data_IF_639286294582
#
_entry.id   IF_639286294582
#
_cell.length_a   1.000
_cell.length_b   1.000
_cell.length_c   1.000
_cell.angle_alpha   90.00
_cell.angle_beta   90.00
_cell.angle_gamma   90.00
#
_symmetry.space_group_name_H-M   'P 1'
#
loop_
_entity.id
_entity.type
_entity.pdbx_description
1 polymer ?
#
# COMPACT_ATOMS: atom_id res chain seq x y z
N UNK A 1 -30.83 -32.00 39.50
CA UNK A 1 -29.40 -31.07 39.34
C UNK A 1 -28.56 -32.04 38.78
N UNK A 2 -28.66 -31.88 37.59
CA UNK A 2 -27.35 -32.55 36.57
C UNK A 2 -26.38 -31.65 36.60
N UNK A 3 -25.18 -32.01 36.15
CA UNK A 3 -24.02 -31.48 36.34
C UNK A 3 -23.80 -30.63 34.29
N UNK A 4 -24.04 -29.38 34.28
CA UNK A 4 -23.67 -29.02 32.78
C UNK A 4 -22.07 -29.19 32.56
N UNK A 5 -21.89 -30.20 31.91
CA UNK A 5 -20.58 -30.69 31.24
C UNK A 5 -19.99 -29.34 30.94
N UNK A 6 -18.55 -29.34 30.90
CA UNK A 6 -17.98 -27.98 30.71
C UNK A 6 -17.44 -28.21 29.29
N UNK A 7 -17.84 -27.58 28.42
CA UNK A 7 -16.76 -27.32 27.03
C UNK A 7 -15.37 -27.09 27.40
N UNK A 8 -14.77 -28.22 27.75
CA UNK A 8 -13.39 -28.26 27.11
C UNK A 8 -12.93 -28.00 26.48
N UNK A 9 -12.49 -26.44 26.33
CA UNK A 9 -11.39 -25.96 25.01
C UNK A 9 -10.98 -26.96 24.02
N UNK A 10 -10.94 -27.05 22.92
CA UNK A 10 -10.82 -27.97 21.63
C UNK A 10 -9.86 -26.78 21.51
N UNK A 11 -8.41 -27.01 22.14
CA UNK A 11 -7.45 -26.50 21.67
C UNK A 11 -7.09 -27.07 19.63
N UNK A 12 -7.43 -26.16 18.81
CA UNK A 12 -7.73 -25.70 17.38
C UNK A 12 -6.07 -26.13 17.20
N UNK A 13 -5.53 -27.82 17.16
CA UNK A 13 -4.76 -27.74 16.11
C UNK A 13 -5.18 -27.83 14.87
N UNK A 14 -5.00 -26.99 14.23
CA UNK A 14 -5.12 -26.70 13.09
C UNK A 14 -4.91 -27.88 12.35
N UNK A 15 -5.57 -28.78 10.95
CA UNK A 15 -5.18 -29.97 10.78
C UNK A 15 -4.10 -29.38 9.61
N UNK A 16 -2.78 -30.37 9.57
CA UNK A 16 -1.70 -29.43 8.59
C UNK A 16 -2.03 -28.81 7.60
N UNK A 17 -3.09 -29.78 6.78
CA UNK A 17 -3.32 -29.18 5.46
C UNK A 17 -4.41 -28.13 5.35
N UNK A 18 -4.85 -28.00 6.17
CA UNK A 18 -5.78 -26.12 6.20
C UNK A 18 -4.66 -25.18 6.96
N UNK A 19 -3.62 -25.61 7.39
CA UNK A 19 -2.41 -24.49 8.15
C UNK A 19 -1.78 -24.04 6.96
N UNK A 20 -1.19 -25.37 6.02
CA UNK A 20 -0.46 -25.13 4.68
C UNK A 20 -1.54 -24.63 3.85
N UNK A 21 -2.81 -24.49 3.65
CA UNK A 21 -3.84 -23.83 2.62
C UNK A 21 -3.74 -22.69 2.96
N UNK A 22 -4.11 -22.04 4.23
CA UNK A 22 -3.93 -20.91 4.82
C UNK A 22 -2.74 -20.12 4.70
N UNK A 23 -1.85 -21.02 4.78
CA UNK A 23 0.21 -20.15 4.40
C UNK A 23 -0.20 -19.69 3.19
N UNK A 24 -0.20 -20.73 1.81
CA UNK A 24 -0.21 -20.51 0.50
C UNK A 24 -0.88 -19.30 0.02
N UNK A 25 -2.42 -19.35 0.40
CA UNK A 25 -3.35 -18.31 0.15
C UNK A 25 -2.97 -16.81 0.84
N UNK A 26 -2.45 -16.68 2.07
CA UNK A 26 -1.69 -15.70 2.74
C UNK A 26 -0.92 -15.14 2.13
N UNK A 27 0.58 -16.04 1.58
CA UNK A 27 1.68 -16.16 0.75
C UNK A 27 1.15 -15.35 -0.25
N UNK A 28 0.27 -15.87 -1.60
CA UNK A 28 -0.65 -15.27 -2.69
C UNK A 28 -0.88 -14.07 -2.16
N UNK A 29 -1.92 -13.83 -1.42
CA UNK A 29 -2.22 -12.04 -1.28
C UNK A 29 -1.16 -11.41 -0.96
N UNK A 30 0.12 -11.68 -0.20
CA UNK A 30 1.08 -10.94 -0.22
C UNK A 30 1.83 -10.40 -1.87
N UNK A 31 1.47 -11.33 -2.34
CA UNK A 31 2.41 -11.27 -3.37
C UNK A 31 1.32 -10.60 -4.79
N UNK A 32 0.16 -10.57 -4.59
CA UNK A 32 -0.56 -10.10 -4.81
C UNK A 32 -0.90 -8.62 -4.87
N UNK A 33 -0.79 -8.31 -3.38
CA UNK A 33 -0.76 -7.05 -2.94
C UNK A 33 0.51 -5.82 -3.30
N UNK A 34 1.65 -7.15 -3.70
CA UNK A 34 2.59 -6.20 -4.09
C UNK A 34 2.99 -5.65 -5.32
N UNK A 35 2.28 -7.06 -6.09
CA UNK A 35 2.22 -6.50 -7.52
C UNK A 35 1.21 -5.23 -7.94
N UNK A 36 -0.18 -5.31 -7.45
CA UNK A 36 -0.67 -4.25 -7.36
C UNK A 36 -0.21 -3.44 -7.01
N UNK A 37 0.54 -2.96 -6.55
CA UNK A 37 1.53 -1.75 -5.57
C UNK A 37 2.22 -1.38 -6.74
N UNK A 38 2.91 -2.00 -7.96
CA UNK A 38 3.57 -1.53 -9.03
C UNK A 38 2.87 -1.11 -9.79
N UNK A 39 1.91 -1.74 -10.39
CA UNK A 39 1.30 -1.02 -11.44
C UNK A 39 0.73 -0.48 -11.29
N UNK A 40 0.22 0.06 -10.05
CA UNK A 40 -0.45 1.04 -9.62
C UNK A 40 0.21 2.63 -9.57
N UNK A 41 2.00 2.33 -9.19
CA UNK A 41 2.74 3.04 -9.19
C UNK A 41 3.00 3.43 -10.66
N UNK A 42 3.24 2.31 -11.93
CA UNK A 42 3.43 2.69 -12.89
C UNK A 42 2.25 3.77 -13.81
N UNK A 43 1.18 3.06 -13.23
CA UNK A 43 -0.33 3.89 -14.02
C UNK A 43 -0.42 5.34 -13.01
N UNK A 44 -0.34 5.16 -11.48
CA UNK A 44 -0.08 6.81 -11.51
C UNK A 44 0.79 7.97 -12.12
N UNK A 45 2.40 7.46 -12.14
CA UNK A 45 3.14 7.97 -12.85
C UNK A 45 3.13 8.29 -14.26
N UNK A 46 2.43 7.72 -15.40
CA UNK A 46 1.82 7.39 -16.81
C UNK A 46 0.84 8.84 -16.85
N UNK A 47 0.01 8.91 -15.36
CA UNK A 47 -1.13 10.13 -15.43
C UNK A 47 -0.74 11.24 -15.04
N UNK A 48 0.21 11.03 -14.02
CA UNK A 48 1.09 12.44 -13.69
C UNK A 48 2.13 12.91 -14.69
N UNK A 49 3.03 11.89 -15.39
CA UNK A 49 3.66 12.87 -16.07
C UNK A 49 3.25 13.59 -17.36
N UNK A 50 1.83 12.41 -18.12
CA UNK A 50 0.95 12.95 -19.31
C UNK A 50 0.22 13.87 -18.69
N UNK A 51 -0.16 14.37 -18.20
CA UNK A 51 -1.18 15.54 -17.18
C UNK A 51 -0.07 16.55 -17.15
N UNK A 52 1.18 16.45 -16.43
CA UNK A 52 2.64 17.95 -16.21
C UNK A 52 2.59 18.11 -17.95
N UNK A 53 2.81 16.65 -18.87
CA UNK A 53 3.15 17.45 -20.40
C UNK A 53 2.16 18.10 -20.99
N UNK A 54 0.74 17.93 -20.66
CA UNK A 54 -0.29 18.43 -21.36
C UNK A 54 0.00 20.18 -20.68
N UNK A 55 -0.09 20.15 -19.57
CA UNK A 55 0.28 21.22 -19.06
C UNK A 55 0.54 22.62 -19.33
N UNK A 56 2.27 22.06 -19.28
CA UNK A 56 3.42 22.82 -19.57
C UNK A 56 2.94 23.31 -21.36
N UNK A 57 2.74 22.63 -22.11
CA UNK A 57 2.19 22.77 -23.59
C UNK A 57 1.37 24.39 -23.16
N UNK A 58 1.00 24.56 -22.69
CA UNK A 58 -0.33 25.84 -22.48
C UNK A 58 0.52 26.95 -21.76
N UNK A 59 1.36 26.43 -21.08
CA UNK A 59 1.96 27.34 -20.14
C UNK A 59 2.72 29.00 -20.83
N UNK A 60 2.79 28.61 -22.31
CA UNK A 60 3.63 29.74 -23.21
C UNK A 60 2.34 30.56 -23.70
N UNK A 61 0.95 30.19 -23.78
CA UNK A 61 -0.20 30.58 -24.13
C UNK A 61 -0.69 30.78 -23.34
N UNK A 62 -0.89 32.43 -23.48
CA UNK A 62 -2.24 33.91 -22.29
C UNK A 62 -3.51 33.02 -21.81
N UNK A 63 -3.84 32.04 -22.94
CA UNK A 63 -4.82 31.76 -23.23
C UNK A 63 -6.15 30.85 -22.39
N UNK A 64 -5.69 30.15 -21.13
CA UNK A 64 -6.75 30.02 -20.08
C UNK A 64 -5.48 29.79 -19.04
N UNK A 65 -5.52 30.55 -18.14
CA UNK A 65 -5.37 30.03 -16.70
C UNK A 65 -5.94 29.43 -15.92
N UNK A 66 -7.22 29.64 -15.93
CA UNK A 66 -8.08 29.13 -15.57
C UNK A 66 -8.16 27.82 -15.81
N UNK A 67 -8.01 27.61 -17.10
CA UNK A 67 -7.79 25.79 -17.49
C UNK A 67 -5.84 24.78 -16.46
N UNK A 68 -5.27 25.61 -16.91
CA UNK A 68 -4.17 25.16 -16.21
C UNK A 68 -4.24 25.08 -14.64
N UNK A 69 -4.89 25.84 -13.86
CA UNK A 69 -4.99 26.03 -12.45
C UNK A 69 -6.01 24.44 -12.23
N UNK A 70 -7.14 24.82 -13.21
CA UNK A 70 -8.02 23.61 -12.67
C UNK A 70 -7.24 22.27 -13.03
N UNK A 71 -6.38 22.39 -14.12
CA UNK A 71 -5.21 20.50 -14.17
C UNK A 71 -4.63 20.50 -13.15
N UNK A 72 -4.11 21.45 -12.68
CA UNK A 72 -3.19 20.95 -11.66
C UNK A 72 -4.22 21.22 -9.90
N UNK A 73 -5.11 21.32 -9.96
CA UNK A 73 -6.23 20.90 -8.88
C UNK A 73 -6.57 19.33 -8.95
N UNK A 74 -6.82 19.18 -10.34
CA UNK A 74 -7.17 17.65 -10.87
C UNK A 74 -6.01 16.83 -10.63
N UNK A 75 -4.67 17.09 -10.72
CA UNK A 75 -3.62 16.49 -10.29
C UNK A 75 -2.98 16.33 -9.18
N UNK A 76 -3.48 17.47 -8.07
CA UNK A 76 -2.91 17.59 -6.77
C UNK A 76 -4.15 16.43 -6.28
N UNK A 77 -5.31 16.52 -6.08
CA UNK A 77 -6.77 15.59 -6.18
C UNK A 77 -6.65 13.81 -6.36
N UNK A 78 -6.03 13.93 -7.36
CA UNK A 78 -5.80 12.06 -7.82
C UNK A 78 -4.44 11.99 -6.76
N UNK A 79 -3.68 12.63 -6.99
CA UNK A 79 -2.09 12.50 -6.26
C UNK A 79 -2.63 11.87 -4.57
N UNK A 80 -3.76 12.85 -4.10
CA UNK A 80 -4.01 12.73 -2.78
C UNK A 80 -4.68 11.39 -3.00
N UNK A 81 -5.69 11.10 -3.58
CA UNK A 81 -6.35 10.13 -3.76
C UNK A 81 -5.44 8.85 -3.69
N UNK A 82 -4.65 8.67 -4.62
CA UNK A 82 -3.49 7.92 -4.89
C UNK A 82 -2.55 7.78 -3.16
N UNK A 83 -2.08 8.68 -2.56
CA UNK A 83 -1.53 8.20 -1.30
C UNK A 83 -2.37 7.73 -0.35
N UNK A 84 -4.00 7.99 0.02
CA UNK A 84 -4.46 7.35 0.96
C UNK A 84 -4.82 5.76 0.43
N UNK A 85 -5.16 5.76 -1.04
CA UNK A 85 -4.91 4.69 -1.77
C UNK A 85 -3.64 3.48 -0.91
N UNK A 86 -2.68 4.01 -1.54
CA UNK A 86 -1.08 3.83 -1.03
C UNK A 86 -1.02 3.32 0.93
N UNK A 87 -1.65 4.15 1.39
CA UNK A 87 -1.54 4.31 2.95
C UNK A 87 -2.51 2.61 3.30
N UNK A 88 -3.77 3.00 2.34
CA UNK A 88 -4.80 1.69 2.90
C UNK A 88 -4.34 0.43 2.74
N UNK A 89 -3.50 0.03 1.70
CA UNK A 89 -2.84 -1.09 1.16
C UNK A 89 -1.46 -1.85 2.05
N UNK A 90 -1.07 -0.52 2.72
CA UNK A 90 0.15 -0.55 4.13
C UNK A 90 -0.63 -1.24 5.00
N UNK A 91 -1.56 -0.47 5.25
CA UNK A 91 -2.53 -1.42 6.56
C UNK A 91 -3.08 -2.84 6.27
N UNK A 92 -3.93 -2.97 4.75
CA UNK A 92 -3.93 -4.40 4.48
C UNK A 92 -2.93 -5.41 4.41
N UNK A 93 -1.38 -4.69 3.60
CA UNK A 93 -0.62 -5.96 3.90
C UNK A 93 0.24 -5.98 5.21
N UNK A 94 -0.12 -5.00 6.96
CA UNK A 94 -0.08 -4.99 7.87
C UNK A 94 -0.77 -6.35 8.22
N UNK A 95 -1.92 -6.50 8.21
CA UNK A 95 -3.41 -7.31 8.41
C UNK A 95 -3.06 -8.50 7.97
N UNK A 96 -2.63 -8.98 6.95
CA UNK A 96 -1.84 -10.08 6.39
C UNK A 96 -0.69 -10.97 6.89
N UNK A 97 0.19 -9.69 6.97
CA UNK A 97 1.51 -10.63 7.48
C UNK A 97 1.29 -10.48 8.97
N UNK A 98 0.44 -10.29 9.59
CA UNK A 98 -0.02 -10.03 11.41
C UNK A 98 -1.14 -11.51 11.17
N UNK A 99 -2.00 -11.55 10.25
CA UNK A 99 -2.33 -13.14 10.09
C UNK A 99 -1.90 -13.99 9.89
N UNK A 100 -0.75 -14.17 8.72
CA UNK A 100 0.28 -15.00 8.73
C UNK A 100 1.34 -15.79 9.87
N UNK A 101 1.83 -14.36 10.37
CA UNK A 101 2.26 -14.64 11.71
C UNK A 101 1.90 -15.58 13.07
N UNK A 102 0.57 -15.38 13.09
CA UNK A 102 -0.15 -16.13 14.06
C UNK A 102 -0.77 -17.11 13.34
N UNK A 103 -1.01 -17.56 12.31
CA UNK A 103 -1.09 -18.98 11.75
C UNK A 103 -0.13 -19.61 11.88
N UNK A 104 1.25 -19.18 11.52
CA UNK A 104 2.55 -19.85 11.40
C UNK A 104 3.05 -20.02 13.52
N UNK A 105 3.19 -19.82 13.96
CA UNK A 105 2.93 -19.19 14.86
C UNK A 105 2.29 -20.28 16.22
N UNK A 106 0.58 -20.15 15.88
CA UNK A 106 0.03 -21.62 16.16
C UNK A 106 0.24 -22.49 15.86
N UNK A 107 0.74 -23.39 14.82
CA UNK A 107 1.24 -24.29 14.12
C UNK A 107 2.60 -24.56 13.96
N UNK A 108 3.34 -23.82 14.79
CA UNK A 108 4.63 -24.44 14.71
C UNK A 108 5.43 -24.52 13.85
N UNK A 109 4.84 -23.74 12.71
CA UNK A 109 5.53 -23.92 11.23
C UNK A 109 6.69 -22.49 11.35
N UNK A 110 7.49 -21.80 12.56
CA UNK A 110 8.07 -21.34 12.36
C UNK A 110 9.48 -21.06 11.54
N UNK A 111 10.14 -22.26 11.92
CA UNK A 111 11.51 -23.03 11.27
C UNK A 111 11.38 -23.42 9.99
N UNK A 112 9.74 -23.39 9.23
CA UNK A 112 9.98 -23.68 7.69
C UNK A 112 9.74 -22.20 6.97
N UNK A 113 9.15 -21.35 8.07
CA UNK A 113 8.64 -20.32 7.06
C UNK A 113 9.79 -19.13 6.77
N UNK A 114 10.69 -19.32 7.55
CA UNK A 114 11.87 -18.07 7.04
C UNK A 114 11.31 -17.36 8.07
N UNK A 115 12.24 -15.80 8.48
CA UNK A 115 12.07 -14.84 9.06
C UNK A 115 11.17 -14.12 7.76
N UNK A 116 9.77 -13.88 8.16
CA UNK A 116 8.82 -12.91 7.00
C UNK A 116 9.75 -11.62 7.50
N UNK A 117 10.35 -11.26 8.49
CA UNK A 117 10.76 -9.58 8.13
C UNK A 117 12.58 -9.89 8.76
N UNK A 118 12.89 -9.48 8.18
CA UNK A 118 14.45 -9.34 8.88
C UNK A 118 14.66 -8.19 10.27
N UNK A 119 15.34 -9.40 11.54
CA UNK A 119 14.61 -8.60 12.81
C UNK A 119 16.50 -7.34 12.68
N UNK A 120 16.23 -5.83 12.15
CA UNK A 120 16.63 -5.47 12.60
C UNK A 120 18.00 -4.93 11.11
N UNK A 121 18.23 -4.02 11.01
CA UNK A 121 19.16 -3.40 10.22
C UNK A 121 19.10 -2.50 9.51
N UNK A 122 19.67 -1.52 8.81
CA UNK A 122 20.02 -0.22 8.01
C UNK A 122 18.59 0.25 6.80
N UNK A 123 18.21 -1.38 6.04
CA UNK A 123 17.08 -1.54 5.29
C UNK A 123 15.86 -2.01 6.16
N UNK A 124 15.97 -2.19 7.12
CA UNK A 124 14.83 -2.48 8.21
C UNK A 124 13.80 -1.02 9.11
N UNK A 125 14.93 0.00 8.88
CA UNK A 125 14.48 1.54 9.11
C UNK A 125 13.55 2.08 8.42
N UNK A 126 13.48 1.87 7.24
CA UNK A 126 12.80 2.10 6.03
C UNK A 126 11.69 0.89 5.64
N UNK A 127 11.30 0.07 5.85
CA UNK A 127 10.56 -1.11 5.39
C UNK A 127 10.09 -1.00 4.17
N UNK A 128 10.52 -1.69 3.20
CA UNK A 128 9.76 -1.29 1.87
C UNK A 128 8.37 -0.97 1.62
N UNK A 129 7.60 -1.46 2.64
CA UNK A 129 6.44 -1.41 2.64
C UNK A 129 6.18 0.74 2.30
N UNK A 130 6.37 1.47 3.26
CA UNK A 130 7.04 2.78 3.19
C UNK A 130 7.15 3.66 2.10
N UNK A 131 7.98 2.60 0.90
CA UNK A 131 8.94 3.31 -0.41
C UNK A 131 7.55 3.99 -1.10
N UNK A 132 6.09 3.33 -1.76
CA UNK A 132 4.84 3.70 -2.45
C UNK A 132 4.84 5.12 -1.30
N UNK A 133 3.90 5.22 0.17
CA UNK A 133 4.12 6.33 0.24
C UNK A 133 4.72 7.06 0.46
N UNK A 134 5.73 7.42 0.71
CA UNK A 134 6.94 8.34 0.56
C UNK A 134 6.75 8.71 -0.58
N UNK A 135 6.87 7.79 -1.99
CA UNK A 135 6.64 8.44 -3.41
C UNK A 135 5.74 9.71 -3.45
N UNK A 136 3.95 8.83 -3.39
CA UNK A 136 3.49 9.69 -3.80
C UNK A 136 2.96 11.01 -2.56
N UNK A 137 3.75 10.66 -1.70
CA UNK A 137 4.06 12.08 -0.80
C UNK A 137 4.74 13.26 -1.34
N UNK A 138 6.20 12.51 -1.66
CA UNK A 138 6.86 13.73 -2.49
C UNK A 138 5.97 14.24 -3.83
N UNK A 139 5.47 13.46 -4.40
CA UNK A 139 4.96 14.01 -5.48
C UNK A 139 4.01 14.99 -5.28
N UNK A 140 2.98 14.40 -4.30
CA UNK A 140 1.50 15.36 -4.16
C UNK A 140 2.54 16.64 -3.45
N UNK A 141 3.25 17.01 -2.54
CA UNK A 141 4.09 17.93 -2.01
C UNK A 141 4.69 18.79 -3.48
N UNK A 142 5.05 18.35 -4.49
CA UNK A 142 5.62 18.83 -5.64
C UNK A 142 4.55 19.34 -6.36
N UNK A 143 3.49 18.84 -6.74
CA UNK A 143 2.05 19.03 -7.40
C UNK A 143 1.72 20.48 -6.60
N UNK A 144 1.93 19.99 -5.26
CA UNK A 144 0.84 21.11 -4.51
C UNK A 144 1.98 22.37 -4.83
N UNK A 145 3.36 22.36 -4.51
CA UNK A 145 3.94 23.90 -5.09
C UNK A 145 4.20 24.37 -6.17
N UNK A 146 3.59 23.33 -7.52
CA UNK A 146 3.56 24.03 -8.58
C UNK A 146 2.19 24.81 -8.68
N UNK A 147 1.02 23.93 -8.18
CA UNK A 147 -0.12 24.61 -8.11
C UNK A 147 -0.08 26.09 -7.64
N UNK A 148 0.54 25.84 -6.28
CA UNK A 148 0.55 27.43 -5.45
C UNK A 148 1.51 28.53 -6.28
N UNK A 149 3.18 28.12 -6.90
CA UNK A 149 3.38 29.03 -8.18
C UNK A 149 2.11 29.26 -9.38
N UNK A 150 1.84 28.67 -9.88
CA UNK A 150 1.16 29.03 -10.72
C UNK A 150 -0.57 29.97 -10.70
N UNK A 151 -0.44 29.74 -9.14
CA UNK A 151 -1.68 30.68 -8.83
C UNK A 151 -1.21 32.22 -8.16
N UNK A 152 0.26 32.02 -7.76
CA UNK A 152 0.92 33.86 -7.19
C UNK A 152 0.97 34.35 -8.69
N UNK A 153 1.20 33.75 -9.74
CA UNK A 153 1.50 34.34 -11.32
C UNK A 153 0.29 34.65 -11.53
#
# INVERSE_FOLDING_TARGET
>A
MTPIAQETGNSLATEPHVASAAFVQAWENIRHIRNERIWFTNAYTAVVAGGLALLQRDVGTSTNKLLTSTGFLVLVMFSLASLLSSIRLVAELRNSIANLQRVVAANGMGPLVGMIEPPHGIGASLPVRWVFPVFYSLTTAALLVLFILDLLR
#
